data_IF_417462644731
#
_entry.id   IF_417462644731
#
_cell.length_a   1.000
_cell.length_b   1.000
_cell.length_c   1.000
_cell.angle_alpha   90.00
_cell.angle_beta   90.00
_cell.angle_gamma   90.00
#
_symmetry.space_group_name_H-M   'P 1'
#
loop_
_entity.id
_entity.type
_entity.pdbx_description
1 polymer ?
#
# COMPACT_ATOMS: atom_id res chain seq x y z
N UNK A 1 2.51 3.88 -10.78
CA UNK A 1 3.02 3.18 -10.27
C UNK A 1 4.61 3.07 -10.58
N UNK A 2 4.82 2.50 -9.73
CA UNK A 2 6.51 2.25 -9.96
C UNK A 2 6.47 0.57 -9.82
N UNK A 3 5.91 -0.36 -9.05
CA UNK A 3 6.69 -1.40 -9.04
C UNK A 3 4.74 -2.38 -9.55
N UNK A 4 5.01 -2.73 -10.76
CA UNK A 4 3.66 -4.28 -10.82
C UNK A 4 3.86 -5.01 -9.64
N UNK A 5 2.55 -5.37 -8.85
CA UNK A 5 2.33 -5.75 -7.70
C UNK A 5 1.41 -6.77 -7.81
N UNK A 6 1.00 -8.05 -6.92
CA UNK A 6 -0.34 -8.56 -6.54
C UNK A 6 -0.20 -8.59 -4.97
N UNK A 7 -1.36 -9.42 -4.52
CA UNK A 7 -1.64 -9.54 -3.10
C UNK A 7 -1.21 -8.61 -2.29
N UNK A 8 -1.25 -7.43 -2.60
CA UNK A 8 -1.08 -5.90 -2.24
C UNK A 8 -2.37 -5.72 -1.08
N UNK A 9 -1.86 -4.36 -0.21
CA UNK A 9 -3.32 -4.28 0.15
C UNK A 9 -3.40 -2.83 -0.70
N UNK A 10 -4.96 -2.33 -0.95
CA UNK A 10 -5.05 -1.07 -1.40
C UNK A 10 -6.28 -0.37 -0.34
N UNK A 11 -6.44 0.42 0.47
CA UNK A 11 -7.23 1.60 1.29
C UNK A 11 -7.17 2.64 1.31
N UNK A 12 -8.92 3.45 0.91
CA UNK A 12 -9.02 4.30 0.22
C UNK A 12 -8.91 5.22 1.91
N UNK A 13 -8.50 6.45 1.51
CA UNK A 13 -8.05 7.46 2.85
C UNK A 13 -9.47 8.37 2.67
N UNK A 14 -9.06 9.20 3.69
CA UNK A 14 -10.25 10.35 4.14
C UNK A 14 -10.12 11.55 3.11
N UNK A 15 -8.74 11.34 2.79
CA UNK A 15 -8.12 12.62 1.50
C UNK A 15 -8.71 12.56 0.35
N UNK A 16 -9.11 10.81 -0.52
CA UNK A 16 -10.07 10.70 -1.28
C UNK A 16 -8.35 9.59 -2.69
N UNK A 17 -7.45 10.04 -1.54
CA UNK A 17 -6.00 8.92 -2.01
C UNK A 17 -6.57 7.56 -1.78
N UNK A 18 -5.46 6.78 -2.46
CA UNK A 18 -5.15 5.31 -1.95
C UNK A 18 -4.02 5.24 -1.36
N UNK A 19 -3.58 4.67 -0.49
CA UNK A 19 -2.51 4.39 -0.30
C UNK A 19 -2.50 2.46 -0.47
N UNK A 20 -1.25 2.28 -1.16
CA UNK A 20 -1.09 1.01 -1.85
C UNK A 20 -0.18 0.44 -1.32
N UNK A 21 0.39 -0.77 -0.14
CA UNK A 21 0.93 -1.13 0.40
C UNK A 21 1.93 -2.79 0.16
N UNK A 22 2.83 -3.16 0.26
CA UNK A 22 3.06 -4.66 0.15
C UNK A 22 2.85 -4.95 -1.21
N UNK A 23 2.78 -6.49 -0.90
CA UNK A 23 2.46 -7.31 -1.93
C UNK A 23 3.75 -7.90 -2.68
N UNK A 24 3.63 -8.52 -3.43
CA UNK A 24 4.37 -9.58 -4.41
C UNK A 24 4.77 -8.65 -5.80
N UNK A 25 5.68 -8.42 -6.37
CA UNK A 25 6.31 -7.80 -7.13
C UNK A 25 7.51 -8.50 -8.23
N UNK A 26 7.78 -8.19 -9.33
CA UNK A 26 8.61 -8.89 -10.21
C UNK A 26 9.85 -9.64 -9.72
N UNK A 27 10.21 -8.51 -8.41
CA UNK A 27 11.75 -8.97 -8.40
C UNK A 27 11.60 -9.34 -6.91
N UNK A 28 10.33 -10.17 -6.08
CA UNK A 28 9.67 -10.78 -5.05
C UNK A 28 9.25 -9.53 -3.93
N UNK A 29 9.11 -9.97 -2.67
CA UNK A 29 7.58 -9.20 -1.83
C UNK A 29 9.02 -8.38 -1.92
N UNK A 30 7.34 -6.83 -1.44
CA UNK A 30 7.65 -5.53 -1.32
C UNK A 30 7.65 -4.86 -0.47
N UNK A 31 8.60 -4.18 0.03
CA UNK A 31 8.47 -2.74 1.16
C UNK A 31 7.66 -1.93 0.77
N UNK A 32 7.50 -1.72 -0.41
CA UNK A 32 7.52 -0.14 -0.95
C UNK A 32 5.41 0.15 -0.87
N UNK A 33 5.44 1.09 -0.29
CA UNK A 33 4.31 1.80 -0.42
C UNK A 33 4.17 2.67 -1.29
N UNK A 34 3.07 3.26 -2.66
CA UNK A 34 2.52 4.37 -3.16
C UNK A 34 1.24 4.85 -2.68
N UNK A 35 0.94 6.34 -3.13
CA UNK A 35 0.17 6.79 -2.56
C UNK A 35 -0.91 6.93 -4.09
N UNK A 36 -1.67 6.72 -4.75
CA UNK A 36 -2.52 7.07 -5.83
C UNK A 36 -3.53 8.32 -5.36
N UNK A 37 -3.47 9.27 -6.37
CA UNK A 37 -4.29 10.14 -5.96
C UNK A 37 -5.03 10.53 -7.43
N UNK A 38 -6.17 10.05 -6.87
CA UNK A 38 -7.48 9.99 -7.68
C UNK A 38 -7.72 11.48 -8.24
N UNK A 39 -7.53 12.29 -7.81
CA UNK A 39 -7.70 14.07 -8.65
C UNK A 39 -6.62 13.91 -9.86
N UNK A 40 -5.88 13.67 -9.82
CA UNK A 40 -4.90 14.22 -10.92
C UNK A 40 -4.10 13.02 -11.81
N UNK A 41 -4.73 11.16 -10.97
CA UNK A 41 -4.19 10.18 -11.96
C UNK A 41 -2.88 9.76 -11.54
N UNK A 42 -1.93 10.27 -10.87
CA UNK A 42 -0.32 10.17 -10.42
C UNK A 42 -0.56 9.09 -9.33
N UNK A 43 0.78 9.23 -9.36
CA UNK A 43 1.30 7.94 -7.75
C UNK A 43 2.96 8.66 -7.50
N UNK A 44 2.77 8.39 -6.67
CA UNK A 44 3.68 9.05 -5.29
C UNK A 44 4.08 7.91 -4.60
N UNK A 45 5.94 7.72 -4.63
CA UNK A 45 5.72 7.12 -3.09
C UNK A 45 5.93 7.39 -2.10
N UNK A 46 5.54 6.57 -0.96
CA UNK A 46 5.61 7.38 0.42
C UNK A 46 6.54 6.10 1.46
N UNK A 47 6.19 6.03 2.68
CA UNK A 47 7.08 5.48 3.79
C UNK A 47 7.01 4.16 3.44
N UNK A 48 7.81 3.26 3.58
CA UNK A 48 7.89 1.88 3.05
C UNK A 48 7.43 1.47 4.38
N UNK A 49 7.21 -0.01 4.29
CA UNK A 49 6.83 -0.76 5.47
C UNK A 49 8.25 -0.94 6.47
N UNK A 50 8.35 -1.91 7.10
CA UNK A 50 9.76 -1.99 7.96
C UNK A 50 10.01 -3.62 7.42
N UNK A 51 9.12 -4.70 7.28
CA UNK A 51 9.75 -5.60 6.40
C UNK A 51 8.24 -5.67 5.27
N UNK A 52 8.38 -6.73 3.97
CA UNK A 52 8.17 -7.12 3.08
C UNK A 52 7.39 -8.43 3.45
N UNK A 53 5.99 -7.93 3.06
CA UNK A 53 4.81 -8.85 3.41
C UNK A 53 3.54 -8.81 2.16
N UNK A 54 3.22 -9.99 2.30
CA UNK A 54 2.03 -10.26 1.14
C UNK A 54 1.21 -10.66 1.66
N UNK A 55 -0.41 -10.31 1.06
CA UNK A 55 -1.83 -11.22 1.23
C UNK A 55 -2.11 -10.59 3.00
N UNK A 56 -1.57 -9.10 2.95
CA UNK A 56 -2.11 -8.16 3.77
C UNK A 56 -3.99 -8.12 4.36
N UNK A 57 -4.17 -7.56 5.27
CA UNK A 57 -5.39 -6.62 5.27
C UNK A 57 -5.13 -5.35 5.68
N UNK A 58 -5.49 -4.28 5.27
CA UNK A 58 -5.64 -2.60 5.56
C UNK A 58 -6.86 -1.95 6.00
N UNK A 59 -6.89 -1.56 7.22
CA UNK A 59 -7.81 -1.37 7.86
C UNK A 59 -7.72 0.41 8.20
N UNK A 60 -8.40 1.52 7.33
CA UNK A 60 -8.26 3.36 7.76
C UNK A 60 -9.34 3.39 9.01
N UNK A 61 -8.60 3.76 10.08
CA UNK A 61 -8.68 3.96 11.42
C UNK A 61 -9.75 5.64 11.75
N UNK A 62 -10.11 5.92 12.39
CA UNK A 62 -10.53 6.87 12.67
C UNK A 62 -9.64 8.30 13.06
N UNK A 63 -8.81 8.18 13.17
CA UNK A 63 -7.58 8.87 13.00
C UNK A 63 -7.04 9.32 11.56
N UNK A 64 -7.26 8.76 10.47
CA UNK A 64 -6.94 8.90 9.24
C UNK A 64 -5.68 8.37 9.13
N UNK A 65 -4.64 7.29 9.94
CA UNK A 65 -3.70 6.31 9.49
C UNK A 65 -4.51 4.95 8.82
N UNK A 66 -3.42 4.22 8.73
CA UNK A 66 -4.06 3.17 7.51
C UNK A 66 -3.12 1.65 8.94
N UNK A 67 -4.07 0.92 9.12
CA UNK A 67 -3.26 -0.20 10.05
C UNK A 67 -3.16 -1.16 8.96
N UNK A 68 -1.74 -1.52 9.13
CA UNK A 68 -1.43 -3.25 7.91
C UNK A 68 -1.46 -4.09 9.02
N UNK A 69 -1.92 -5.45 8.71
CA UNK A 69 -1.52 -6.17 9.75
C UNK A 69 -1.84 -7.88 8.93
N UNK A 70 -1.30 -9.06 9.62
CA UNK A 70 -1.50 -10.17 9.34
C UNK A 70 -0.32 -10.46 7.70
N UNK A 71 -0.64 -11.30 7.20
CA UNK A 71 0.42 -11.18 5.53
C UNK A 71 1.62 -12.26 5.80
N UNK A 72 2.22 -13.01 4.92
CA UNK A 72 2.99 -13.82 5.02
C UNK A 72 4.80 -13.36 4.79
N UNK A 73 5.62 -13.80 4.79
CA UNK A 73 7.06 -13.59 4.27
C UNK A 73 7.61 -14.65 3.21
#
# INVERSE_FOLDING_TARGET
MANVRMLHVATLRNSGEVLVTGGWGVGGLLTCSEIYDSSTGQWNTTASMAKALFDLTGTLLDSGEVLVIGGFI
#
